data_IF_938813034130
#
_entry.id   IF_938813034130
#
_cell.length_a   1.000
_cell.length_b   1.000
_cell.length_c   1.000
_cell.angle_alpha   90.00
_cell.angle_beta   90.00
_cell.angle_gamma   90.00
#
_symmetry.space_group_name_H-M   'P 1'
#
loop_
_entity.id
_entity.type
_entity.pdbx_description
1 polymer ?
#
# COMPACT_ATOMS: atom_id res chain seq x y z
N UNK A 1 -2.03 14.36 -36.51
CA UNK A 1 -1.54 13.49 -35.85
C UNK A 1 -0.70 12.70 -36.17
N UNK A 2 0.78 12.66 -36.36
CA UNK A 2 1.91 11.57 -36.98
C UNK A 2 1.69 10.15 -35.96
N UNK A 3 1.67 9.12 -36.67
CA UNK A 3 1.82 7.83 -36.09
C UNK A 3 2.34 7.60 -35.08
N UNK A 4 3.96 8.38 -35.17
CA UNK A 4 5.17 8.90 -33.99
C UNK A 4 4.21 9.05 -32.58
N UNK A 5 4.27 10.48 -32.68
CA UNK A 5 3.29 11.43 -31.76
C UNK A 5 1.99 10.44 -31.40
N UNK A 6 1.58 9.51 -31.49
CA UNK A 6 0.23 8.32 -30.98
C UNK A 6 0.98 7.69 -30.03
N UNK A 7 1.75 7.21 -30.60
CA UNK A 7 2.80 6.15 -29.85
C UNK A 7 3.60 6.44 -28.95
N UNK A 8 3.91 7.91 -28.34
CA UNK A 8 4.67 8.55 -27.59
C UNK A 8 3.72 8.74 -26.71
N UNK A 9 2.25 9.14 -26.70
CA UNK A 9 1.11 9.57 -25.57
C UNK A 9 0.76 8.41 -25.31
N UNK A 10 0.53 7.50 -26.03
CA UNK A 10 0.27 5.68 -25.49
C UNK A 10 1.08 5.43 -24.17
N UNK A 11 2.72 5.22 -24.83
CA UNK A 11 3.40 4.72 -23.88
C UNK A 11 4.01 5.57 -22.54
N UNK A 12 3.85 7.12 -22.75
CA UNK A 12 4.08 7.84 -21.43
C UNK A 12 2.83 7.37 -20.59
N UNK A 13 1.67 7.27 -21.26
CA UNK A 13 0.60 7.19 -20.38
C UNK A 13 0.35 5.74 -19.92
N UNK A 14 0.79 4.87 -20.27
CA UNK A 14 1.11 3.85 -19.75
C UNK A 14 1.91 3.71 -18.57
N UNK A 15 3.38 4.06 -18.74
CA UNK A 15 4.35 4.22 -18.09
C UNK A 15 3.91 5.09 -16.86
N UNK A 16 2.83 6.11 -16.46
CA UNK A 16 2.10 7.14 -15.68
C UNK A 16 1.79 5.47 -15.07
N UNK A 17 0.76 5.31 -15.53
CA UNK A 17 -0.17 3.70 -14.84
C UNK A 17 0.06 2.98 -14.25
N UNK A 18 1.17 2.38 -14.88
CA UNK A 18 2.18 1.40 -14.39
C UNK A 18 3.42 1.69 -13.21
N UNK A 19 3.75 3.37 -12.53
CA UNK A 19 4.43 3.60 -11.88
C UNK A 19 3.51 4.54 -10.53
N UNK A 20 2.49 4.60 -10.96
CA UNK A 20 1.14 5.17 -10.33
C UNK A 20 1.63 4.38 -8.89
N UNK A 21 1.47 3.28 -8.78
CA UNK A 21 0.82 2.54 -7.45
C UNK A 21 2.39 2.34 -6.77
N UNK A 22 3.45 2.84 -7.34
CA UNK A 22 4.66 2.81 -6.33
C UNK A 22 4.75 4.30 -6.00
N UNK A 23 4.70 5.42 -7.12
CA UNK A 23 4.88 7.13 -6.56
C UNK A 23 3.84 6.93 -4.85
N UNK A 24 2.41 6.45 -5.23
CA UNK A 24 1.14 6.74 -4.26
C UNK A 24 0.46 5.85 -3.69
N UNK A 25 1.45 4.94 -2.85
CA UNK A 25 1.35 4.09 -2.28
C UNK A 25 0.07 3.79 -1.66
N UNK A 26 -1.05 2.83 -1.18
CA UNK A 26 -1.81 3.22 -0.20
C UNK A 26 -1.74 2.55 1.24
N UNK A 27 -1.32 3.02 2.22
CA UNK A 27 -1.14 2.67 3.58
C UNK A 27 -2.22 1.67 4.14
N UNK A 28 -1.69 0.81 4.48
CA UNK A 28 -2.27 -0.44 4.80
C UNK A 28 -3.92 -0.19 6.02
N UNK A 29 -2.82 0.41 6.88
CA UNK A 29 -3.39 0.95 8.57
C UNK A 29 -4.49 2.02 7.72
N UNK A 30 -3.88 3.41 7.59
CA UNK A 30 -5.04 4.28 7.66
C UNK A 30 -5.93 4.18 6.08
N UNK A 31 -5.47 3.59 5.31
CA UNK A 31 -6.21 3.42 4.18
C UNK A 31 -6.47 4.13 2.66
N UNK A 32 -5.53 5.30 3.29
CA UNK A 32 -5.00 6.72 2.45
C UNK A 32 -4.03 6.15 1.16
N UNK A 33 -4.15 7.07 0.14
CA UNK A 33 -2.80 7.11 -1.06
C UNK A 33 -2.20 8.53 -0.48
N UNK A 34 -1.08 8.05 -0.38
CA UNK A 34 0.27 8.98 -0.37
C UNK A 34 1.12 8.88 -0.65
N UNK A 35 2.30 9.82 -1.13
CA UNK A 35 3.49 9.80 -1.87
C UNK A 35 4.30 9.07 -0.85
N UNK A 36 5.27 8.30 -1.85
CA UNK A 36 5.86 7.09 -1.60
C UNK A 36 6.79 7.32 0.06
N UNK A 37 7.51 8.86 0.11
CA UNK A 37 8.25 9.53 0.80
C UNK A 37 7.40 9.48 2.27
N UNK A 38 6.65 9.64 2.63
CA UNK A 38 5.42 9.56 3.71
C UNK A 38 5.94 8.16 4.32
N UNK A 39 6.12 7.14 3.70
CA UNK A 39 6.16 5.82 3.78
C UNK A 39 7.00 5.37 4.77
N UNK A 40 7.21 4.52 5.68
CA UNK A 40 8.61 3.62 6.55
C UNK A 40 8.98 2.54 6.31
N UNK A 41 7.26 1.94 6.44
CA UNK A 41 7.15 0.77 5.98
C UNK A 41 6.54 0.62 4.40
N UNK A 42 7.52 -0.47 3.58
CA UNK A 42 6.89 -0.69 2.17
C UNK A 42 7.61 -2.12 1.61
N UNK A 43 6.99 -2.58 1.12
CA UNK A 43 6.89 -3.91 0.36
C UNK A 43 6.12 -3.54 -0.95
N UNK A 44 7.32 -3.70 -1.73
CA UNK A 44 7.01 -3.76 -3.05
C UNK A 44 6.28 -4.86 -3.66
N UNK A 45 5.56 -5.03 -4.76
CA UNK A 45 4.97 -5.56 -5.33
C UNK A 45 5.59 -6.74 -5.53
N UNK A 46 5.44 -7.96 -4.86
CA UNK A 46 6.21 -9.29 -5.04
C UNK A 46 5.02 -10.18 -6.27
N UNK A 47 5.62 -10.42 -7.60
CA UNK A 47 5.18 -11.36 -8.71
C UNK A 47 4.53 -12.32 -8.05
N UNK A 48 3.93 -12.72 -6.31
CA UNK A 48 3.29 -14.08 -6.17
C UNK A 48 1.65 -13.13 -6.23
N UNK A 49 0.73 -13.60 -6.85
CA UNK A 49 -0.96 -13.52 -6.90
C UNK A 49 -0.95 -13.79 -5.98
N UNK A 50 -1.14 -13.31 -4.32
CA UNK A 50 -1.62 -12.59 -3.07
C UNK A 50 -2.21 -11.93 -2.71
N UNK A 51 -3.51 -12.24 -2.11
CA UNK A 51 -3.95 -10.76 -1.86
C UNK A 51 -3.49 -10.00 -0.82
N UNK A 52 -2.31 -10.17 -0.11
CA UNK A 52 -1.23 -9.53 0.15
C UNK A 52 0.11 -8.76 -0.19
N UNK A 53 -0.03 -8.97 -1.43
CA UNK A 53 1.46 -8.48 -1.91
C UNK A 53 1.87 -7.11 -1.80
N UNK A 54 1.29 -6.06 -2.16
CA UNK A 54 1.20 -5.19 -1.71
C UNK A 54 1.03 -4.25 0.07
N UNK A 55 1.89 -4.50 0.74
CA UNK A 55 1.80 -3.56 1.76
C UNK A 55 2.86 -2.21 2.06
N UNK A 56 1.76 -1.28 2.49
CA UNK A 56 2.81 0.21 3.53
C UNK A 56 2.16 0.97 4.40
N UNK A 57 2.78 0.65 4.87
CA UNK A 57 2.35 1.94 6.34
C UNK A 57 3.00 3.06 6.54
N UNK A 58 2.48 4.05 6.45
CA UNK A 58 3.02 5.65 6.51
C UNK A 58 3.65 5.54 7.94
N UNK A 59 4.83 6.73 7.77
CA UNK A 59 5.39 7.31 9.15
C UNK A 59 4.42 7.83 10.22
N UNK A 60 3.05 7.82 9.88
CA UNK A 60 2.63 8.37 10.71
C UNK A 60 1.74 7.48 11.37
N UNK A 61 1.43 6.81 11.06
CA UNK A 61 0.55 5.13 11.36
C UNK A 61 1.72 4.34 12.22
N UNK A 62 3.06 4.19 11.50
CA UNK A 62 4.03 3.73 12.06
C UNK A 62 4.58 4.31 13.73
N UNK A 63 4.51 5.86 13.78
CA UNK A 63 4.73 6.76 15.15
C UNK A 63 3.69 6.16 15.69
N UNK A 64 2.30 6.47 15.56
CA UNK A 64 1.44 6.03 16.44
C UNK A 64 0.96 4.36 16.90
N UNK A 65 1.42 3.37 16.42
CA UNK A 65 1.74 2.06 16.73
C UNK A 65 2.08 1.45 17.14
N UNK A 66 3.71 2.64 17.39
CA UNK A 66 5.18 1.79 17.32
C UNK A 66 5.55 0.71 16.53
N UNK A 67 5.20 0.68 15.51
CA UNK A 67 5.66 -0.09 14.46
C UNK A 67 7.01 0.29 13.42
N UNK A 68 7.66 -0.21 13.52
CA UNK A 68 9.00 -0.68 12.60
C UNK A 68 9.26 -1.39 11.78
N UNK A 69 8.95 -2.38 11.79
CA UNK A 69 9.00 -3.72 10.59
C UNK A 69 7.79 -4.25 10.49
N UNK A 70 7.61 -4.89 8.87
CA UNK A 70 6.20 -5.52 8.27
C UNK A 70 5.86 -6.61 9.15
N UNK A 71 6.43 -7.24 10.36
CA UNK A 71 6.26 -8.82 10.70
C UNK A 71 5.64 -7.91 11.86
N UNK A 72 6.02 -7.06 12.58
CA UNK A 72 4.78 -5.99 13.33
C UNK A 72 4.00 -5.51 13.12
N UNK A 73 3.70 -5.22 11.98
CA UNK A 73 2.46 -4.82 11.43
C UNK A 73 1.47 -5.77 11.06
N UNK A 74 1.96 -6.90 10.40
CA UNK A 74 1.35 -8.19 10.33
C UNK A 74 0.77 -8.63 11.59
N UNK A 75 1.36 -8.53 12.73
CA UNK A 75 1.02 -9.35 13.54
C UNK A 75 0.15 -7.86 14.60
N UNK A 76 0.48 -6.87 14.61
CA UNK A 76 -0.69 -6.11 15.08
C UNK A 76 -2.17 -6.10 13.85
N UNK A 77 -2.17 -6.15 12.94
CA UNK A 77 -3.25 -5.95 12.02
C UNK A 77 -3.78 -7.69 12.44
N UNK A 78 -3.31 -8.69 12.63
CA UNK A 78 -3.79 -9.93 13.08
C UNK A 78 -4.86 -9.66 14.58
N UNK A 79 -3.93 -9.00 15.81
CA UNK A 79 -4.51 -8.44 16.90
C UNK A 79 -5.97 -8.06 16.72
N UNK A 80 -5.94 -6.58 15.67
CA UNK A 80 -6.68 -6.04 15.69
C UNK A 80 -8.31 -6.55 14.36
N UNK A 81 -7.56 -7.53 14.25
CA UNK A 81 -9.00 -8.92 13.58
C UNK A 81 -9.62 -9.06 14.76
N UNK A 82 -8.57 -10.23 15.18
CA UNK A 82 -9.15 -10.80 16.69
C UNK A 82 -10.17 -10.19 17.45
N UNK A 83 -9.45 -8.77 17.86
CA UNK A 83 -10.52 -7.89 18.73
C UNK A 83 -11.62 -7.61 18.10
N UNK A 84 -11.45 -7.02 16.85
CA UNK A 84 -13.04 -6.77 16.09
C UNK A 84 -14.02 -7.73 15.96
N UNK A 85 -13.28 -9.06 15.67
CA UNK A 85 -14.30 -9.90 16.07
C UNK A 85 -14.96 -10.33 16.58
N UNK A 86 -14.37 -10.41 18.06
CA UNK A 86 -14.62 -10.40 19.72
C UNK A 86 -15.93 -9.27 20.27
N UNK A 87 -15.27 -8.18 19.22
CA UNK A 87 -16.19 -7.11 20.05
C UNK A 87 -17.79 -7.53 19.11
N UNK A 88 -17.51 -8.00 17.28
CA UNK A 88 -18.80 -8.05 16.89
C UNK A 88 -19.75 -9.55 17.49
N UNK A 89 -19.06 -10.50 17.89
CA UNK A 89 -19.59 -11.27 18.47
C UNK A 89 -20.13 -11.72 20.14
N UNK A 90 -20.00 -10.44 20.70
CA UNK A 90 -20.41 -10.02 22.11
C UNK A 90 -21.95 -9.13 21.93
N UNK A 91 -22.02 -8.84 21.08
CA UNK A 91 -22.90 -8.02 20.78
C UNK A 91 -24.50 -8.59 20.03
#
# INVERSE_FOLDING_TARGET
MEITTFFIITASLLLIVVFFPDLFPRCSNCKKIKPRFMFRIHKNVSLRLGYKANRSVCKKCCRKYDLYTLNEYERYESLREKVVYRLKNKL
#
